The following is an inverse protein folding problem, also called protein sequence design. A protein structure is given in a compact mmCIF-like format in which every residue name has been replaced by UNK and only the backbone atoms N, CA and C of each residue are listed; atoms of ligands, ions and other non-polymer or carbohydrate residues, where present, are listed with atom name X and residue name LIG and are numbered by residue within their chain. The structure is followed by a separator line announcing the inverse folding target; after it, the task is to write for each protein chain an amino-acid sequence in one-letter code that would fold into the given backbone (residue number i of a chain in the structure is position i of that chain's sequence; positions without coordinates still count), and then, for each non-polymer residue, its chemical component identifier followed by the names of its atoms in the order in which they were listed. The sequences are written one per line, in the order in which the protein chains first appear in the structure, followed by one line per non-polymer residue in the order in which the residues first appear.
data_IF_843689134440
#
_entry.id   IF_843689134440
#
_cell.length_a   1.000
_cell.length_b   1.000
_cell.length_c   1.000
_cell.angle_alpha   90.00
_cell.angle_beta   90.00
_cell.angle_gamma   90.00
#
_symmetry.space_group_name_H-M   'P 1'
#
loop_
_entity.id
_entity.type
_entity.pdbx_description
1 polymer ?
#
# COMPACT_ATOMS: atom_id res chain seq x y z
N UNK A 1 13.00 24.00 19.19
CA UNK A 1 12.08 23.95 17.64
C UNK A 1 13.09 23.54 16.37
N UNK A 2 13.06 22.79 16.03
CA UNK A 2 14.09 22.63 14.71
C UNK A 2 13.29 22.89 13.63
N UNK A 3 14.35 24.13 13.52
CA UNK A 3 13.52 23.99 11.69
C UNK A 3 13.41 22.87 11.01
N UNK A 4 12.16 23.22 10.08
CA UNK A 4 12.19 22.33 9.07
C UNK A 4 13.24 22.48 8.12
N UNK A 5 14.54 21.51 7.65
CA UNK A 5 15.04 21.17 6.91
C UNK A 5 14.20 20.57 5.64
N UNK A 6 14.61 21.78 4.61
CA UNK A 6 13.81 21.80 3.37
C UNK A 6 14.36 20.22 2.24
N UNK A 7 13.56 19.96 1.91
CA UNK A 7 13.68 18.67 0.55
C UNK A 7 15.16 19.11 0.08
N UNK A 8 15.54 20.05 -0.25
CA UNK A 8 16.78 20.54 -0.91
C UNK A 8 18.12 19.81 -0.15
N UNK A 9 17.91 19.77 1.18
CA UNK A 9 19.01 19.94 1.93
C UNK A 9 19.16 18.21 1.93
N UNK A 10 17.97 17.59 1.89
CA UNK A 10 18.20 15.85 1.02
C UNK A 10 18.82 15.65 0.13
N UNK A 11 19.07 16.57 -0.87
CA UNK A 11 19.41 16.36 -2.37
C UNK A 11 21.03 15.64 -2.25
N UNK A 12 20.86 14.82 -2.90
CA UNK A 12 22.98 13.79 -2.40
C UNK A 12 22.57 12.99 -1.18
N UNK A 13 21.59 13.38 -0.06
CA UNK A 13 21.71 12.47 1.15
C UNK A 13 20.73 10.67 1.03
N UNK A 14 19.55 11.22 0.22
CA UNK A 14 18.69 9.92 0.28
C UNK A 14 19.08 9.07 -1.03
N UNK A 15 19.31 8.14 -1.37
CA UNK A 15 19.77 7.19 -2.24
C UNK A 15 18.75 6.06 -2.68
N UNK A 16 17.91 5.48 -1.61
CA UNK A 16 16.72 5.35 -1.51
C UNK A 16 15.77 5.07 -1.22
N UNK A 17 14.51 4.78 -1.57
CA UNK A 17 13.28 5.13 -1.11
C UNK A 17 12.67 3.68 -0.56
N UNK A 18 12.31 3.75 0.54
CA UNK A 18 11.13 2.36 0.20
C UNK A 18 9.24 2.77 0.86
N UNK A 19 8.84 2.53 0.00
CA UNK A 19 7.34 2.72 0.28
C UNK A 19 6.61 1.54 0.50
N UNK A 20 6.00 1.44 1.91
CA UNK A 20 5.32 0.13 2.04
C UNK A 20 3.87 0.38 2.76
N UNK A 21 3.04 -0.10 2.15
CA UNK A 21 1.58 -0.32 2.24
C UNK A 21 1.24 -1.50 2.56
N UNK A 22 0.21 -0.57 3.88
CA UNK A 22 -0.91 -1.95 4.53
C UNK A 22 -1.60 -1.31 4.05
N UNK A 23 -2.60 -2.40 3.25
CA UNK A 23 -4.37 -2.44 2.75
C UNK A 23 -4.83 -2.40 3.45
N UNK A 24 -5.92 -1.38 4.11
CA UNK A 24 -7.14 -1.48 4.88
C UNK A 24 -6.80 -1.37 6.45
N UNK A 25 -5.14 -0.47 6.63
CA UNK A 25 -4.97 0.08 8.01
C UNK A 25 -5.58 0.84 8.31
N UNK A 26 -6.07 1.61 9.58
CA UNK A 26 -6.61 2.49 9.42
C UNK A 26 -5.40 3.49 10.43
N UNK A 27 -5.95 4.58 10.62
CA UNK A 27 -4.63 5.60 11.29
C UNK A 27 -4.97 5.86 12.51
N UNK A 28 -6.06 5.25 13.73
CA UNK A 28 -6.51 5.04 15.03
C UNK A 28 -5.97 3.91 15.46
N UNK A 29 -5.53 2.57 14.19
CA UNK A 29 -4.67 1.76 14.38
C UNK A 29 -2.71 1.01 14.18
N UNK A 30 -1.96 2.62 13.76
CA UNK A 30 -0.96 2.61 13.12
C UNK A 30 -0.33 2.30 14.56
N UNK A 31 1.08 0.96 14.55
CA UNK A 31 1.72 1.22 15.67
C UNK A 31 2.89 2.21 16.17
N UNK A 32 2.29 2.71 17.40
CA UNK A 32 3.07 4.10 17.66
C UNK A 32 4.40 4.18 17.87
N UNK A 33 4.93 2.64 17.54
CA UNK A 33 6.31 2.76 17.22
C UNK A 33 7.18 3.29 16.20
N UNK A 34 6.36 3.34 15.05
CA UNK A 34 6.56 4.10 13.79
C UNK A 34 7.08 5.39 14.44
N UNK A 35 6.73 6.23 15.60
CA UNK A 35 7.08 7.34 15.81
C UNK A 35 8.37 7.26 16.21
N UNK A 36 8.67 6.32 16.66
CA UNK A 36 10.91 6.22 17.11
C UNK A 36 10.99 6.54 15.78
N UNK A 37 10.89 5.66 14.70
CA UNK A 37 11.70 5.81 13.35
C UNK A 37 11.31 7.39 12.60
N UNK A 38 10.45 8.03 13.00
CA UNK A 38 10.48 9.44 12.17
C UNK A 38 8.74 10.18 12.39
N UNK A 39 8.53 11.01 11.42
CA UNK A 39 7.64 11.47 11.61
C UNK A 39 5.76 10.56 11.47
N UNK A 40 5.22 11.13 11.98
CA UNK A 40 3.82 10.15 11.81
C UNK A 40 2.75 11.17 11.56
N UNK A 41 2.27 11.23 9.89
CA UNK A 41 1.33 12.47 9.67
C UNK A 41 -0.13 12.05 9.49
N UNK A 42 -1.29 12.33 9.28
CA UNK A 42 -2.64 11.94 9.62
C UNK A 42 -2.92 12.25 8.15
N UNK A 43 -3.03 11.22 7.46
CA UNK A 43 -3.19 11.20 6.12
C UNK A 43 -4.55 10.91 5.20
N UNK A 44 -5.33 11.71 4.10
CA UNK A 44 -6.55 10.70 4.07
C UNK A 44 -6.12 10.06 2.12
N UNK A 45 -6.82 8.86 2.45
CA UNK A 45 -5.81 8.39 0.97
C UNK A 45 -7.09 8.76 -0.09
N UNK A 46 -6.68 8.71 -1.49
CA UNK A 46 -7.67 8.89 -2.47
C UNK A 46 -8.74 8.35 -2.44
N UNK A 47 -8.92 7.43 -2.39
CA UNK A 47 -9.50 5.94 -2.45
C UNK A 47 -10.38 5.86 -0.62
N UNK A 48 -11.52 4.67 -0.94
CA UNK A 48 -11.52 3.79 -0.04
C UNK A 48 -11.25 2.09 -1.04
N UNK A 49 -10.95 2.38 -2.15
CA UNK A 49 -10.59 0.80 -2.88
C UNK A 49 -9.22 0.88 -3.69
N UNK A 50 -8.72 -0.27 -3.09
CA UNK A 50 -7.37 -0.35 -3.36
C UNK A 50 -6.38 0.03 -4.67
N UNK A 51 -6.75 -0.32 -5.84
CA UNK A 51 -6.67 0.11 -7.15
C UNK A 51 -6.47 1.64 -7.66
N UNK A 52 -7.43 2.03 -7.06
CA UNK A 52 -7.86 3.67 -7.23
C UNK A 52 -6.44 4.15 -6.15
N UNK A 53 -6.47 3.83 -4.83
CA UNK A 53 -5.63 4.15 -4.25
C UNK A 53 -4.00 4.33 -4.32
N UNK A 54 -3.83 2.90 -4.93
CA UNK A 54 -2.33 2.39 -5.26
C UNK A 54 -1.93 3.45 -6.89
N UNK A 55 -2.74 3.61 -7.74
CA UNK A 55 -3.00 4.51 -9.25
C UNK A 55 -2.74 5.93 -8.53
N UNK A 56 -3.23 5.98 -7.32
CA UNK A 56 -3.00 7.73 -7.10
C UNK A 56 -1.60 7.96 -6.48
N UNK A 57 -1.15 6.73 -5.72
CA UNK A 57 0.00 6.73 -4.91
C UNK A 57 1.20 6.88 -6.10
N UNK A 58 1.26 5.80 -7.01
CA UNK A 58 2.17 5.90 -8.37
C UNK A 58 2.04 6.94 -9.23
N UNK A 59 0.85 7.80 -8.87
CA UNK A 59 0.80 8.76 -10.10
C UNK A 59 0.90 10.34 -9.76
N UNK A 60 0.55 9.97 -8.18
CA UNK A 60 0.22 11.83 -7.59
C UNK A 60 -0.75 12.23 -7.88
N UNK A 61 -1.81 11.54 -8.79
CA UNK A 61 -2.98 12.16 -8.91
C UNK A 61 -4.01 11.82 -8.43
N UNK A 62 -5.86 12.65 -8.51
CA UNK A 62 -6.64 12.03 -8.06
C UNK A 62 -7.53 11.33 -9.06
N UNK A 63 -8.42 10.64 -8.35
CA UNK A 63 -9.08 9.46 -9.17
C UNK A 63 -9.53 9.68 -10.48
N UNK A 64 -10.52 11.25 -11.07
CA UNK A 64 -10.75 11.52 -12.16
C UNK A 64 -9.45 11.78 -13.09
N UNK A 65 -8.24 12.06 -12.93
CA UNK A 65 -6.94 12.18 -13.86
C UNK A 65 -6.31 11.18 -13.87
N UNK A 66 -5.99 10.40 -12.98
CA UNK A 66 -5.58 8.59 -13.06
C UNK A 66 -6.60 7.67 -13.99
N UNK A 67 -7.86 8.58 -13.88
CA UNK A 67 -8.81 7.28 -14.47
C UNK A 67 -9.30 5.73 -14.09
N UNK A 68 -8.09 5.10 -13.05
CA UNK A 68 -8.45 3.55 -12.54
C UNK A 68 -9.63 3.98 -11.80
N UNK A 69 -10.57 2.75 -11.81
CA UNK A 69 -11.99 2.74 -11.34
C UNK A 69 -11.60 1.24 -10.83
N UNK A 70 -11.26 0.54 -11.43
CA UNK A 70 -10.91 -0.91 -11.13
C UNK A 70 -9.97 -1.98 -11.16
N UNK A 71 -9.77 -3.31 -10.04
CA UNK A 71 -8.89 -3.79 -11.20
C UNK A 71 -8.41 -4.39 -12.43
N UNK A 72 -9.53 -3.61 -12.99
CA UNK A 72 -9.16 -3.62 -14.52
C UNK A 72 -9.25 -2.81 -15.30
N UNK A 73 -8.91 -1.68 -14.76
CA UNK A 73 -8.32 -0.40 -15.26
C UNK A 73 -7.20 -0.34 -15.19
N UNK A 74 -6.16 0.11 -16.10
CA UNK A 74 -4.78 0.60 -15.72
C UNK A 74 -4.54 1.78 -15.87
N UNK A 75 -3.26 2.24 -15.38
CA UNK A 75 -2.95 4.01 -15.24
C UNK A 75 -2.57 4.06 -17.21
N UNK A 76 -3.12 4.97 -17.88
CA UNK A 76 -2.87 5.51 -18.81
C UNK A 76 -1.40 5.41 -19.61
N UNK A 77 -0.89 5.23 -20.57
CA UNK A 77 0.41 4.82 -20.76
C UNK A 77 1.29 6.48 -20.83
N UNK A 78 0.27 8.11 -20.96
CA UNK A 78 0.40 8.77 -20.91
C UNK A 78 0.61 9.88 -19.75
N UNK A 79 0.23 8.72 -18.94
CA UNK A 79 0.38 9.53 -17.62
C UNK A 79 2.10 9.22 -16.64
N UNK A 80 2.51 9.30 -16.39
CA UNK A 80 4.07 9.26 -15.54
C UNK A 80 3.42 8.84 -14.42
N UNK A 81 4.23 7.50 -14.01
CA UNK A 81 4.54 7.23 -12.54
C UNK A 81 6.05 7.12 -11.91
N UNK A 82 5.71 6.64 -11.05
CA UNK A 82 7.28 6.81 -10.30
C UNK A 82 7.60 5.93 -10.91
N UNK A 83 7.37 4.72 -11.84
CA UNK A 83 7.75 3.29 -12.54
C UNK A 83 8.83 3.96 -13.69
N UNK A 84 8.08 4.71 -13.91
CA UNK A 84 8.94 5.38 -15.29
C UNK A 84 10.28 6.50 -15.13
N UNK A 85 10.51 6.47 -13.68
CA UNK A 85 11.92 7.62 -13.17
C UNK A 85 13.14 6.51 -13.61
N UNK A 86 14.17 7.45 -14.12
CA UNK A 86 15.87 6.47 -14.45
C UNK A 86 16.37 6.19 -13.68
N UNK A 87 16.02 5.70 -12.83
CA UNK A 87 16.33 5.21 -11.27
C UNK A 87 15.62 3.66 -11.22
N UNK A 88 16.24 2.53 -10.78
CA UNK A 88 15.86 1.46 -10.23
C UNK A 88 14.57 0.98 -9.31
N UNK A 89 13.48 1.33 -10.09
CA UNK A 89 12.33 0.88 -9.26
C UNK A 89 11.31 -0.25 -9.45
N UNK A 90 11.42 -0.99 -8.16
CA UNK A 90 9.89 -2.24 -8.41
C UNK A 90 8.62 -1.97 -7.48
N UNK A 91 7.90 -2.59 -7.43
CA UNK A 91 6.64 -2.88 -7.15
C UNK A 91 6.87 -4.46 -7.19
N UNK A 92 6.98 -4.82 -5.33
CA UNK A 92 6.73 -5.93 -4.76
C UNK A 92 5.60 -6.28 -3.86
N UNK A 93 4.57 -7.45 -4.56
CA UNK A 93 3.16 -7.89 -4.05
C UNK A 93 3.05 -9.17 -4.47
N UNK A 94 1.68 -10.02 -3.98
CA UNK A 94 1.73 -11.35 -4.89
C UNK A 94 1.65 -11.67 -6.08
N UNK A 95 2.25 -12.80 -6.71
CA UNK A 95 2.72 -12.83 -7.74
C UNK A 95 1.37 -12.95 -8.63
N UNK A 96 0.21 -13.13 -8.30
CA UNK A 96 -1.19 -13.01 -8.85
C UNK A 96 -2.00 -11.71 -8.64
N UNK A 97 -0.89 -10.52 -8.23
CA UNK A 97 -1.72 -9.69 -7.78
C UNK A 97 -2.31 -8.80 -8.82
N UNK A 98 -4.02 -8.54 -9.06
CA UNK A 98 -4.06 -7.80 -10.11
C UNK A 98 -3.86 -6.48 -10.66
N UNK A 99 -3.00 -5.55 -9.22
CA UNK A 99 -2.19 -4.83 -8.94
C UNK A 99 -1.32 -4.29 -9.99
N UNK A 100 -0.79 -5.60 -10.42
CA UNK A 100 0.22 -5.67 -11.04
C UNK A 100 0.14 -5.21 -13.16
N UNK A 101 -1.47 -5.21 -12.77
CA UNK A 101 -1.80 -4.31 -14.06
C UNK A 101 -2.20 -3.37 -14.59
N UNK A 102 -2.71 -3.35 -12.85
CA UNK A 102 -3.75 -1.27 -12.73
C UNK A 102 -2.26 -0.72 -12.55
N UNK A 103 -0.88 -0.85 -12.29
CA UNK A 103 0.47 -0.12 -12.37
C UNK A 103 0.81 -0.05 -13.69
N UNK A 104 0.56 -0.56 -14.68
CA UNK A 104 1.65 -0.89 -16.03
C UNK A 104 2.29 -2.01 -15.68
N UNK A 105 2.00 -3.12 -14.86
CA UNK A 105 3.61 -3.82 -15.09
C UNK A 105 5.04 -3.82 -14.80
N UNK A 106 5.24 -2.89 -13.71
CA UNK A 106 6.69 -2.51 -13.27
C UNK A 106 7.18 -3.61 -12.76
N UNK A 107 8.54 -3.45 -12.83
CA UNK A 107 9.36 -4.49 -12.84
C UNK A 107 9.36 -5.18 -10.98
N UNK A 108 9.19 -6.64 -10.49
CA UNK A 108 8.94 -7.46 -9.54
C UNK A 108 10.35 -7.97 -9.34
N UNK A 109 11.45 -6.85 -8.65
CA UNK A 109 12.81 -7.13 -8.26
C UNK A 109 12.36 -7.15 -6.66
N UNK A 110 12.65 -8.66 -6.05
CA UNK A 110 12.47 -8.18 -4.56
C UNK A 110 14.08 -7.40 -3.64
N UNK A 111 13.89 -6.48 -3.06
CA UNK A 111 14.18 -5.54 -1.96
C UNK A 111 15.97 -5.90 -2.00
N UNK A 112 15.97 -6.93 -1.54
CA UNK A 112 17.53 -7.39 -1.44
C UNK A 112 18.33 -7.92 -2.87
N UNK A 113 17.84 -7.84 -4.14
CA UNK A 113 18.29 -7.86 -5.01
C UNK A 113 18.62 -6.04 -6.11
N UNK A 114 17.83 -5.45 -5.76
CA UNK A 114 18.05 -4.19 -5.89
C UNK A 114 19.16 -3.30 -5.89
N UNK A 115 19.79 -2.37 -7.29
CA UNK A 115 20.21 -1.83 -6.86
C UNK A 115 20.36 -0.67 -6.70
N UNK A 116 20.70 -0.06 -5.56
CA UNK A 116 21.18 1.60 -5.53
C UNK A 116 21.49 2.45 -7.09
N UNK A 117 21.09 3.27 -6.78
CA UNK A 117 19.66 3.99 -6.16
C UNK A 117 18.43 3.11 -6.50
N UNK A 118 17.56 3.16 -5.36
CA UNK A 118 16.29 2.70 -5.69
C UNK A 118 14.90 3.39 -5.22
N UNK A 119 13.47 2.85 -5.89
CA UNK A 119 12.60 2.98 -5.13
C UNK A 119 11.84 1.36 -5.21
N UNK A 120 11.43 1.23 -4.21
CA UNK A 120 10.71 -0.50 -3.50
C UNK A 120 9.66 0.03 -3.35
N UNK A 121 8.59 -0.45 -3.43
CA UNK A 121 7.37 -0.12 -3.48
C UNK A 121 6.64 -1.52 -2.94
N UNK A 122 5.87 -1.99 -1.53
CA UNK A 122 5.58 -3.12 -1.33
C UNK A 122 3.96 -2.89 -0.68
N UNK A 123 3.27 -4.23 -1.22
CA UNK A 123 1.92 -4.02 -0.42
C UNK A 123 2.23 -5.17 0.13
N UNK A 124 1.02 -5.31 1.58
CA UNK A 124 1.02 -6.06 2.17
C UNK A 124 -0.66 -6.06 2.69
N UNK A 125 -1.31 -7.31 3.09
CA UNK A 125 -2.79 -7.57 2.85
C UNK A 125 -3.30 -8.06 4.13
N UNK A 126 -2.36 -8.21 5.61
CA UNK A 126 -2.45 -8.09 6.63
C UNK A 126 -3.59 -7.57 7.05
N UNK A 127 -4.00 -6.49 7.30
CA UNK A 127 -5.13 -5.74 7.63
C UNK A 127 -6.30 -5.51 6.50
N UNK A 128 -6.19 -6.50 5.56
CA UNK A 128 -7.19 -6.60 4.43
C UNK A 128 -8.17 -7.54 5.26
N UNK A 129 -9.63 -7.93 4.66
CA UNK A 129 -10.43 -8.97 5.12
C UNK A 129 -9.73 -10.23 3.95
N UNK A 130 -10.19 -10.99 4.78
CA UNK A 130 -10.78 -11.23 6.19
C UNK A 130 -9.70 -11.28 6.97
N UNK A 131 -10.00 -11.07 8.20
CA UNK A 131 -9.08 -10.75 9.46
C UNK A 131 -8.71 -11.50 10.23
N UNK A 132 -9.49 -12.77 9.73
CA UNK A 132 -9.09 -13.91 10.42
C UNK A 132 -8.42 -14.96 9.54
N UNK A 133 -6.92 -15.25 9.99
CA UNK A 133 -6.16 -16.12 9.15
C UNK A 133 -6.68 -17.66 8.52
N UNK A 134 -7.98 -18.50 9.36
CA UNK A 134 -8.51 -19.24 9.29
C UNK A 134 -9.62 -18.98 7.89
N UNK A 135 -9.58 -17.59 7.17
CA UNK A 135 -10.78 -17.54 6.61
C UNK A 135 -9.58 -16.82 5.02
N UNK A 136 -8.04 -16.89 5.21
CA UNK A 136 -7.29 -16.39 4.07
C UNK A 136 -7.21 -17.41 3.22
N UNK A 137 -6.99 -17.21 1.96
CA UNK A 137 -6.09 -17.65 1.11
C UNK A 137 -7.44 -18.99 0.85
N UNK A 138 -8.78 -19.35 1.55
CA UNK A 138 -9.45 -20.24 1.05
C UNK A 138 -10.25 -19.73 -0.01
N UNK A 139 -10.81 -20.51 -0.84
CA UNK A 139 -11.93 -19.95 -2.04
C UNK A 139 -13.12 -19.91 -1.18
N UNK A 140 -13.43 -18.49 -2.19
CA UNK A 140 -14.74 -18.04 -0.66
C UNK A 140 -14.69 -17.76 0.53
N UNK A 141 -13.08 -17.32 1.06
CA UNK A 141 -13.01 -17.33 2.26
C UNK A 141 -13.21 -15.68 2.98
N UNK A 142 -13.32 -15.06 1.68
CA UNK A 142 -14.15 -13.64 2.18
C UNK A 142 -15.38 -13.50 2.48
N UNK A 143 -15.96 -14.23 1.43
CA UNK A 143 -17.96 -14.36 1.63
C UNK A 143 -18.11 -15.29 3.12
N UNK A 144 -17.33 -16.18 3.54
CA UNK A 144 -17.53 -17.15 4.39
C UNK A 144 -17.62 -16.11 5.67
N UNK A 145 -15.90 -15.61 5.98
CA UNK A 145 -15.84 -14.67 6.57
C UNK A 145 -16.93 -13.55 7.04
N UNK A 146 -17.68 -12.60 6.04
CA UNK A 146 -18.31 -11.68 6.19
C UNK A 146 -19.88 -12.91 6.92
N UNK A 147 -20.31 -13.84 6.37
CA UNK A 147 -21.25 -14.39 6.60
C UNK A 147 -21.48 -14.12 7.99
N UNK A 148 -20.29 -14.81 9.21
CA UNK A 148 -20.28 -14.86 10.16
C UNK A 148 -20.04 -13.85 10.74
N UNK A 149 -19.31 -13.08 10.31
CA UNK A 149 -19.03 -11.76 11.54
C UNK A 149 -19.99 -10.40 11.36
N UNK A 150 -20.71 -10.45 10.25
CA UNK A 150 -21.90 -9.29 9.41
C UNK A 150 -22.94 -8.76 10.78
N UNK A 151 -23.51 -9.75 11.46
CA UNK A 151 -24.09 -9.44 12.61
C UNK A 151 -23.54 -9.05 14.04
N UNK A 152 -22.28 -9.31 13.87
CA UNK A 152 -21.33 -9.24 15.75
C UNK A 152 -20.01 -8.44 15.69
N UNK A 153 -20.76 -7.02 15.57
CA UNK A 153 -19.98 -5.40 15.80
C UNK A 153 -18.08 -5.86 16.33
N UNK A 154 -18.41 -6.61 17.85
CA UNK A 154 -17.59 -6.62 18.97
C UNK A 154 -16.68 -7.53 18.44
N UNK A 155 -17.02 -8.99 17.59
CA UNK A 155 -15.80 -9.85 16.90
C UNK A 155 -15.62 -9.42 15.75
N UNK A 156 -15.88 -8.13 14.67
CA UNK A 156 -15.30 -7.82 14.05
C UNK A 156 -14.22 -7.17 14.36
N UNK A 157 -14.50 -5.65 14.91
CA UNK A 157 -13.31 -5.17 15.99
C UNK A 157 -13.13 -5.93 16.22
N UNK A 158 -12.71 -7.30 17.06
CA UNK A 158 -11.52 -7.77 18.05
C UNK A 158 -10.70 -8.44 16.40
N UNK A 159 -11.73 -9.04 15.57
CA UNK A 159 -10.50 -9.35 14.47
C UNK A 159 -9.54 -8.42 13.27
N UNK A 160 -10.19 -7.55 13.69
CA UNK A 160 -9.35 -6.61 12.84
C UNK A 160 -8.16 -6.40 14.19
N UNK A 161 -8.28 -6.10 15.09
CA UNK A 161 -7.47 -5.84 16.14
C UNK A 161 -6.24 -6.79 16.45
N UNK A 162 -6.06 -8.27 16.15
CA UNK A 162 -5.56 -8.63 15.91
C UNK A 162 -5.15 -9.30 14.38
N UNK A 163 -5.41 -9.03 13.48
CA UNK A 163 -5.06 -8.65 12.17
C UNK A 163 -3.89 -7.10 12.01
N UNK A 164 -4.01 -6.54 12.94
CA UNK A 164 -3.12 -5.09 12.81
C UNK A 164 -1.89 -5.73 13.64
N UNK A 165 -2.05 -6.35 14.91
CA UNK A 165 -1.26 -7.53 15.83
C UNK A 165 -0.24 -8.50 15.22
N UNK A 166 -0.58 -8.46 13.60
CA UNK A 166 0.11 -9.61 13.32
C UNK A 166 1.13 -9.13 11.70
N UNK A 167 0.29 -7.72 11.12
CA UNK A 167 0.94 -7.12 10.04
C UNK A 167 1.86 -6.15 10.10
N UNK A 168 2.20 -6.08 11.35
CA UNK A 168 3.36 -4.72 11.69
C UNK A 168 4.52 -5.47 12.51
#
# INVERSE_FOLDING_TARGET
MAEPRGLLSLQGKVKNFVIFIADSLRYDYYPKELEDYGFVVKCIAQSIFTPVSLASIATGLNSPRHMVKDFSTSVLSTIPTIFDLPINVSYWDHPYDPLYGVLRHPSRIPLEKLKEPFIYMEGTCETHVPYDPSYKNKPNGYREYVKVVRLNKNRLIGDYKKAIERGI
#
